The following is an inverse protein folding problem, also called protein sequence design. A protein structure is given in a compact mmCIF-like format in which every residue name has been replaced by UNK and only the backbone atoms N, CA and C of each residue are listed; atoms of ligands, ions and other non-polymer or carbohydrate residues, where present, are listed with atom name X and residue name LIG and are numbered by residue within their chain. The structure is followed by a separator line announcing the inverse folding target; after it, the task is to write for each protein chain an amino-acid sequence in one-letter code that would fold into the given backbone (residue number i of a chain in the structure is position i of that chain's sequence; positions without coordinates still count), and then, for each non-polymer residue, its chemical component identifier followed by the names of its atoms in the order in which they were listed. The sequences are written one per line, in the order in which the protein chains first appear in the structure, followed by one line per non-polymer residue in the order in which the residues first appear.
data_IF_146991321245
#
_entry.id   IF_146991321245
#
_cell.length_a   1.000
_cell.length_b   1.000
_cell.length_c   1.000
_cell.angle_alpha   90.00
_cell.angle_beta   90.00
_cell.angle_gamma   90.00
#
_symmetry.space_group_name_H-M   'P 1'
#
loop_
_entity.id
_entity.type
_entity.pdbx_description
1 polymer ?
#
# COMPACT_ATOMS: atom_id res chain seq x y z
N UNK A 1 -12.55 6.18 38.57
CA UNK A 1 -10.59 5.61 38.65
C UNK A 1 -10.36 5.26 37.31
N UNK A 2 -11.58 3.98 36.77
CA UNK A 2 -10.86 3.59 35.50
C UNK A 2 -10.75 4.32 34.48
N UNK A 3 -11.66 5.79 34.24
CA UNK A 3 -11.50 6.70 33.54
C UNK A 3 -9.99 7.67 34.18
N UNK A 4 -9.82 7.58 34.32
CA UNK A 4 -8.34 8.72 35.21
C UNK A 4 -7.41 8.03 34.75
N UNK A 5 -7.49 6.72 35.26
CA UNK A 5 -5.97 6.09 34.62
C UNK A 5 -5.74 5.83 33.59
N UNK A 6 -6.97 5.54 32.84
CA UNK A 6 -6.76 5.05 31.19
C UNK A 6 -6.95 6.86 30.62
N UNK A 7 -7.30 7.94 30.97
CA UNK A 7 -6.40 9.27 30.42
C UNK A 7 -5.43 9.14 30.94
N UNK A 8 -5.09 9.10 32.11
CA UNK A 8 -3.07 8.57 31.91
C UNK A 8 -2.55 8.16 31.18
N UNK A 9 -2.81 6.91 31.06
CA UNK A 9 -2.48 6.00 29.98
C UNK A 9 -2.29 6.09 28.36
N UNK A 10 -3.29 7.06 27.79
CA UNK A 10 -3.71 7.35 26.67
C UNK A 10 -2.95 8.60 26.58
N UNK A 11 -2.55 9.37 27.48
CA UNK A 11 -1.43 10.82 27.47
C UNK A 11 -0.34 10.38 27.10
N UNK A 12 0.33 9.03 27.59
CA UNK A 12 1.49 8.63 27.58
C UNK A 12 1.69 8.06 26.08
N UNK A 13 0.44 7.36 25.89
CA UNK A 13 0.42 7.59 24.34
C UNK A 13 0.80 8.43 23.46
N UNK A 14 0.31 9.27 23.68
CA UNK A 14 0.50 10.73 22.72
C UNK A 14 2.08 11.21 22.72
N UNK A 15 2.77 10.90 24.01
CA UNK A 15 4.11 10.70 24.54
C UNK A 15 4.98 9.76 23.77
N UNK A 16 4.06 8.88 22.80
CA UNK A 16 5.39 7.70 21.54
C UNK A 16 5.37 8.46 20.49
N UNK A 17 4.87 9.39 20.28
CA UNK A 17 4.57 9.93 18.82
C UNK A 17 5.99 10.51 18.79
N UNK A 18 6.76 10.80 16.94
CA UNK A 18 7.84 11.52 16.69
C UNK A 18 8.10 12.28 17.23
N UNK A 19 9.14 13.14 17.65
CA UNK A 19 9.63 14.48 18.11
C UNK A 19 8.99 15.57 17.20
N UNK A 20 8.57 15.47 15.66
CA UNK A 20 8.55 16.57 15.48
C UNK A 20 6.80 16.65 15.36
N UNK A 21 5.99 15.43 15.52
CA UNK A 21 4.81 15.77 15.79
C UNK A 21 4.38 16.20 17.44
N UNK A 22 5.06 15.83 18.21
CA UNK A 22 5.14 16.50 19.42
C UNK A 22 5.69 17.78 19.44
N UNK A 23 6.34 18.73 19.07
CA UNK A 23 7.15 19.44 18.89
C UNK A 23 5.75 20.68 17.95
N UNK A 24 4.71 19.92 16.96
CA UNK A 24 3.93 20.58 16.86
C UNK A 24 2.55 20.92 17.50
N UNK A 25 2.11 19.41 18.29
CA UNK A 25 1.25 19.40 19.13
C UNK A 25 1.66 20.89 20.07
N UNK A 26 2.72 20.70 20.52
CA UNK A 26 2.95 21.76 21.88
C UNK A 26 3.20 23.23 21.40
N UNK A 27 3.29 23.58 19.61
CA UNK A 27 3.36 24.96 19.14
C UNK A 27 1.66 24.87 19.02
N UNK A 28 0.86 24.27 18.49
CA UNK A 28 -0.39 23.92 18.41
C UNK A 28 -1.22 24.65 20.04
N UNK A 29 -1.00 23.78 20.91
CA UNK A 29 -1.49 23.71 22.27
C UNK A 29 -0.87 25.45 23.22
N UNK A 30 0.44 25.82 22.94
CA UNK A 30 0.69 27.13 23.25
C UNK A 30 0.14 28.42 23.15
N UNK A 31 -0.15 28.06 21.38
CA UNK A 31 -0.86 29.48 20.76
C UNK A 31 -2.34 29.16 21.47
N UNK A 32 -2.98 28.65 21.95
CA UNK A 32 -4.77 28.13 21.93
C UNK A 32 -4.57 28.84 23.63
N UNK A 33 -3.52 28.13 24.60
CA UNK A 33 -3.32 28.69 25.50
C UNK A 33 -2.82 30.43 26.26
N UNK A 34 -2.06 30.99 25.10
CA UNK A 34 -1.65 32.41 25.48
C UNK A 34 -3.16 32.68 24.68
N UNK A 35 -4.28 32.52 23.79
CA UNK A 35 -5.24 33.12 23.18
C UNK A 35 -6.19 33.41 24.24
N UNK A 36 -6.26 31.95 25.20
CA UNK A 36 -7.45 32.02 26.78
C UNK A 36 -6.73 32.52 27.73
N UNK A 37 -5.81 33.35 27.78
CA UNK A 37 -4.85 34.05 28.57
C UNK A 37 -5.22 35.60 28.71
N UNK A 38 -6.53 35.83 28.30
CA UNK A 38 -6.94 37.57 28.45
C UNK A 38 -8.02 37.61 29.70
N UNK A 39 -7.87 36.99 30.64
CA UNK A 39 -8.44 37.83 32.06
C UNK A 39 -7.75 36.68 33.59
N UNK A 40 -7.22 37.74 34.48
CA UNK A 40 -6.82 37.90 35.40
C UNK A 40 -7.17 36.33 36.45
N UNK A 41 -5.88 35.95 36.90
CA UNK A 41 -6.10 34.85 37.87
C UNK A 41 -4.53 34.24 38.60
N UNK A 42 -4.48 34.74 39.83
CA UNK A 42 -3.56 34.52 40.44
C UNK A 42 -2.54 33.07 40.27
N UNK A 43 -1.37 33.12 39.87
CA UNK A 43 0.13 31.71 39.86
C UNK A 43 -0.60 31.07 41.11
N UNK A 44 -0.94 29.99 41.21
CA UNK A 44 -0.56 28.99 41.84
C UNK A 44 -0.06 27.79 41.96
N UNK A 45 1.16 28.34 42.81
CA UNK A 45 2.58 27.24 42.73
C UNK A 45 2.53 25.89 43.57
N UNK A 46 1.50 24.86 43.19
CA UNK A 46 1.34 24.00 44.18
C UNK A 46 0.70 22.54 43.18
N UNK A 47 0.60 22.50 42.07
CA UNK A 47 0.12 21.28 41.14
C UNK A 47 1.35 20.85 40.15
N UNK A 48 1.64 19.51 40.29
CA UNK A 48 2.79 18.77 39.58
C UNK A 48 2.75 18.73 38.08
N UNK A 49 3.87 19.27 37.64
CA UNK A 49 4.09 19.43 36.18
C UNK A 49 4.09 18.23 35.33
N UNK A 50 3.06 16.93 35.35
CA UNK A 50 2.48 16.02 34.68
C UNK A 50 1.03 15.90 34.84
N UNK A 51 0.01 16.53 34.83
CA UNK A 51 -1.03 16.41 34.74
C UNK A 51 -1.24 16.49 33.24
N UNK A 52 -1.62 15.54 32.63
CA UNK A 52 -2.15 15.73 31.02
C UNK A 52 -3.18 16.39 31.01
N UNK A 53 -3.60 17.17 29.92
CA UNK A 53 -4.79 17.99 29.68
C UNK A 53 -5.75 17.21 28.71
N UNK A 54 -6.87 16.83 29.71
CA UNK A 54 -7.67 16.60 29.31
C UNK A 54 -8.43 17.05 28.23
N UNK A 55 -8.32 15.92 26.99
CA UNK A 55 -9.08 16.25 25.34
C UNK A 55 -10.76 17.09 25.28
N UNK A 56 -10.78 16.43 26.23
CA UNK A 56 -12.50 17.20 26.60
C UNK A 56 -12.70 18.74 26.71
N UNK A 57 -10.94 19.65 27.42
CA UNK A 57 -10.99 20.79 27.53
C UNK A 57 -10.61 21.68 26.74
N UNK A 58 -10.04 20.90 25.48
CA UNK A 58 -9.46 21.17 24.03
C UNK A 58 -10.34 21.75 23.22
N UNK A 59 -10.42 22.83 22.29
CA UNK A 59 -11.39 22.64 21.27
C UNK A 59 -11.24 21.42 20.39
N UNK A 60 -12.58 20.99 20.08
CA UNK A 60 -12.61 19.78 19.04
C UNK A 60 -11.61 19.51 18.21
N UNK A 61 -11.57 20.72 17.08
CA UNK A 61 -10.95 20.65 16.34
C UNK A 61 -9.35 20.20 16.79
N UNK A 62 -8.42 20.62 17.72
CA UNK A 62 -7.40 19.96 18.59
C UNK A 62 -7.59 18.54 18.86
N UNK A 63 -8.69 18.18 19.53
CA UNK A 63 -8.53 16.34 20.03
C UNK A 63 -8.83 16.23 18.76
N UNK A 64 -9.55 16.50 17.89
CA UNK A 64 -9.58 15.51 16.80
C UNK A 64 -7.94 15.47 15.70
N UNK A 65 -7.05 16.11 15.88
CA UNK A 65 -5.95 16.57 15.29
C UNK A 65 -5.02 15.31 16.28
N UNK A 66 -5.26 15.73 17.36
CA UNK A 66 -4.66 14.79 18.31
C UNK A 66 -4.56 13.42 18.01
N UNK A 67 -5.84 12.77 17.98
CA UNK A 67 -6.52 11.72 17.67
C UNK A 67 -6.09 10.80 16.44
N UNK A 68 -6.04 11.67 15.40
CA UNK A 68 -5.55 11.48 14.30
C UNK A 68 -4.45 10.94 13.95
N UNK A 69 -3.17 10.87 14.78
CA UNK A 69 -2.05 10.22 14.56
C UNK A 69 -2.13 9.08 15.02
N UNK A 70 -3.54 8.73 15.43
CA UNK A 70 -3.47 7.26 16.75
C UNK A 70 -3.96 6.11 15.53
N UNK A 71 -3.16 4.92 16.21
CA UNK A 71 -4.00 3.79 14.96
C UNK A 71 -5.17 3.08 15.71
N UNK A 72 -5.61 2.55 14.81
CA UNK A 72 -7.45 2.10 15.03
C UNK A 72 -7.99 1.31 16.76
N UNK A 73 -6.68 0.81 17.09
CA UNK A 73 -6.50 0.06 18.14
C UNK A 73 -6.49 1.28 19.37
N UNK A 74 -5.75 2.39 19.58
CA UNK A 74 -5.52 3.59 19.90
C UNK A 74 -6.93 3.87 20.13
N UNK A 75 -7.18 4.14 18.71
CA UNK A 75 -8.71 5.30 17.97
C UNK A 75 -9.68 4.52 19.49
N UNK A 76 -9.93 3.29 19.17
CA UNK A 76 -10.82 2.12 19.73
C UNK A 76 -10.47 2.65 21.14
N UNK A 77 -9.41 2.78 22.01
CA UNK A 77 -9.51 3.11 23.32
C UNK A 77 -9.85 4.07 23.47
N UNK A 78 -9.36 5.38 22.99
CA UNK A 78 -9.67 6.95 22.76
C UNK A 78 -11.29 6.63 22.87
N UNK A 79 -12.16 6.35 21.95
CA UNK A 79 -13.43 6.29 21.76
C UNK A 79 -13.89 5.69 23.26
N UNK A 80 -13.48 4.85 24.19
CA UNK A 80 -14.13 4.47 25.16
C UNK A 80 -13.99 5.67 26.33
N UNK A 81 -12.67 6.75 26.30
CA UNK A 81 -12.40 7.40 27.36
C UNK A 81 -13.39 9.17 26.36
N UNK A 82 -12.86 9.21 25.53
CA UNK A 82 -13.64 10.61 24.64
C UNK A 82 -14.25 10.36 23.38
N UNK A 83 -15.62 9.84 24.04
CA UNK A 83 -16.51 9.30 22.73
C UNK A 83 -17.02 9.89 21.97
N UNK A 84 -17.44 11.46 21.68
CA UNK A 84 -17.46 12.51 20.89
C UNK A 84 -16.26 12.45 19.64
N UNK A 85 -15.06 12.52 20.47
CA UNK A 85 -13.82 12.95 19.65
C UNK A 85 -13.18 11.18 19.25
N UNK A 86 -13.76 10.36 19.66
CA UNK A 86 -13.18 8.84 19.34
C UNK A 86 -13.53 7.93 18.25
N UNK A 87 -15.39 8.40 18.33
CA UNK A 87 -15.68 7.73 17.28
C UNK A 87 -16.27 8.85 15.80
N UNK A 88 -15.59 10.16 16.02
CA UNK A 88 -15.26 11.05 14.99
C UNK A 88 -15.43 10.46 13.66
N UNK A 89 -16.18 10.86 12.97
CA UNK A 89 -16.17 10.08 11.65
C UNK A 89 -15.08 10.86 10.30
N UNK A 90 -14.46 11.79 10.75
CA UNK A 90 -13.82 12.42 9.51
C UNK A 90 -11.93 11.53 10.45
N UNK A 91 -12.51 11.29 11.37
CA UNK A 91 -10.99 10.21 12.08
C UNK A 91 -11.04 9.14 11.53
N UNK A 92 -11.98 8.43 11.32
CA UNK A 92 -11.63 7.10 10.71
C UNK A 92 -11.92 7.07 9.49
N UNK A 93 -12.66 8.43 8.47
CA UNK A 93 -12.14 8.55 7.12
C UNK A 93 -10.55 7.84 7.00
N UNK A 94 -10.17 8.85 7.40
CA UNK A 94 -8.55 9.63 7.13
C UNK A 94 -8.02 8.11 7.95
N UNK A 95 -8.62 7.40 8.52
CA UNK A 95 -7.39 6.10 8.98
C UNK A 95 -8.00 5.08 8.05
N UNK A 96 -9.12 4.92 7.24
CA UNK A 96 -9.92 4.26 6.11
C UNK A 96 -8.98 4.14 5.10
N UNK A 97 -8.63 5.63 4.11
CA UNK A 97 -7.88 5.99 3.04
C UNK A 97 -6.37 5.92 3.40
N UNK A 98 -5.93 6.35 4.91
CA UNK A 98 -4.68 5.85 4.66
C UNK A 98 -4.23 4.66 4.66
N UNK A 99 -5.05 3.70 5.22
CA UNK A 99 -5.24 2.08 5.25
C UNK A 99 -5.37 1.14 4.10
N UNK A 100 -6.29 1.88 3.31
CA UNK A 100 -6.91 1.43 2.11
C UNK A 100 -7.34 2.47 0.94
N UNK A 101 -6.04 2.69 0.33
CA UNK A 101 -6.17 4.05 -0.42
C UNK A 101 -7.33 4.18 -1.32
N UNK A 102 -7.74 2.78 -1.51
CA UNK A 102 -8.56 2.55 -2.71
C UNK A 102 -9.50 1.68 -2.60
N UNK A 103 -10.74 2.29 -2.57
CA UNK A 103 -11.90 1.13 -2.17
C UNK A 103 -13.67 1.72 -3.12
N UNK A 104 -14.00 0.91 -4.03
CA UNK A 104 -14.95 1.39 -4.79
C UNK A 104 -15.97 1.94 -4.03
N UNK A 105 -16.30 1.72 -2.73
CA UNK A 105 -17.28 2.67 -2.29
C UNK A 105 -17.13 4.26 -1.87
N UNK A 106 -15.51 4.33 -1.70
CA UNK A 106 -15.57 6.08 -1.90
C UNK A 106 -15.80 6.73 -2.73
N UNK A 107 -16.13 5.99 -3.53
CA UNK A 107 -16.45 6.60 -5.22
C UNK A 107 -18.02 6.85 -5.19
N UNK A 108 -18.94 5.94 -4.89
CA UNK A 108 -20.02 5.95 -4.95
C UNK A 108 -20.51 6.97 -3.54
N UNK A 109 -21.98 7.07 -4.02
CA UNK A 109 -23.05 7.89 -2.86
C UNK A 109 -23.04 7.25 -1.82
N UNK A 110 -22.60 7.74 -0.44
CA UNK A 110 -22.90 6.77 0.37
C UNK A 110 -23.98 6.58 1.13
N UNK A 111 -24.51 5.75 1.64
CA UNK A 111 -25.97 5.56 2.88
C UNK A 111 -25.73 6.76 3.47
N UNK A 112 -27.16 7.17 3.98
CA UNK A 112 -27.94 8.17 5.67
C UNK A 112 -26.84 7.74 6.63
N UNK A 113 -26.65 6.00 6.74
CA UNK A 113 -26.40 4.91 7.90
C UNK A 113 -25.11 5.30 7.89
N UNK A 114 -24.61 5.55 7.08
CA UNK A 114 -22.89 5.18 7.08
C UNK A 114 -22.09 6.08 7.53
N UNK A 115 -21.04 4.68 7.96
CA UNK A 115 -19.96 4.86 9.07
C UNK A 115 -18.27 4.31 8.94
N UNK A 116 -18.04 5.16 8.93
CA UNK A 116 -16.10 4.78 8.34
C UNK A 116 -16.04 4.16 9.51
N UNK A 117 -16.50 4.21 11.18
CA UNK A 117 -15.75 3.30 11.79
C UNK A 117 -16.64 1.68 11.69
N UNK A 118 -17.86 1.98 11.32
CA UNK A 118 -18.09 0.48 10.58
C UNK A 118 -17.39 -0.19 9.54
N UNK A 119 -16.85 1.23 8.11
CA UNK A 119 -16.57 0.38 7.16
C UNK A 119 -14.96 0.06 7.87
N UNK A 120 -14.18 0.41 8.35
CA UNK A 120 -13.06 0.49 8.61
C UNK A 120 -12.55 -0.78 9.39
N UNK A 121 -13.73 -1.33 10.23
CA UNK A 121 -14.05 -2.92 10.95
C UNK A 121 -14.33 -4.03 10.33
N UNK A 122 -15.20 -3.48 9.22
CA UNK A 122 -15.36 -4.29 7.81
C UNK A 122 -14.02 -4.36 6.62
N UNK A 123 -13.33 -3.43 6.93
CA UNK A 123 -12.01 -3.38 5.81
C UNK A 123 -11.32 -4.12 6.62
N UNK A 124 -10.89 -4.23 7.62
CA UNK A 124 -9.95 -4.89 8.67
C UNK A 124 -10.26 -6.48 8.84
N UNK A 125 -11.69 -6.92 8.91
CA UNK A 125 -11.77 -8.36 8.58
C UNK A 125 -11.96 -8.62 7.60
N UNK A 126 -12.70 -8.21 6.53
CA UNK A 126 -12.17 -8.39 5.20
C UNK A 126 -10.64 -8.95 4.49
N UNK A 127 -9.71 -8.37 5.47
CA UNK A 127 -8.13 -8.20 5.03
C UNK A 127 -8.14 -9.63 5.74
N UNK A 128 -8.33 -10.01 7.09
CA UNK A 128 -8.15 -10.95 7.22
C UNK A 128 -8.63 -12.35 7.05
N UNK A 129 -10.18 -12.39 6.51
CA UNK A 129 -10.25 -13.12 5.69
C UNK A 129 -9.88 -13.54 4.65
N UNK A 130 -9.09 -12.44 3.41
CA UNK A 130 -8.41 -12.84 2.36
C UNK A 130 -6.70 -13.30 2.77
N UNK A 131 -6.23 -12.83 3.90
CA UNK A 131 -4.97 -13.47 4.28
C UNK A 131 -5.22 -14.83 4.98
N UNK A 132 -6.42 -15.15 5.40
CA UNK A 132 -6.91 -16.57 5.49
C UNK A 132 -7.03 -17.66 3.78
N UNK A 133 -7.69 -17.18 3.37
CA UNK A 133 -8.47 -17.27 1.99
C UNK A 133 -8.82 -15.99 1.20
N UNK A 134 -7.82 -16.15 -0.08
CA UNK A 134 -8.02 -14.93 -1.00
C UNK A 134 -9.55 -15.05 -1.68
N UNK A 135 -10.58 -15.62 -2.51
CA UNK A 135 -11.59 -15.60 -2.70
C UNK A 135 -12.41 -15.47 -1.65
N UNK A 136 -12.40 -16.00 -0.44
CA UNK A 136 -13.82 -15.62 0.43
C UNK A 136 -13.43 -13.99 0.95
N UNK A 137 -11.94 -13.80 0.87
CA UNK A 137 -11.87 -12.33 1.48
C UNK A 137 -12.18 -11.33 0.40
N UNK A 138 -11.88 -11.73 -1.21
CA UNK A 138 -12.38 -10.54 -2.16
C UNK A 138 -14.08 -10.77 -2.17
N UNK A 139 -14.42 -11.87 -2.03
CA UNK A 139 -15.63 -12.25 -1.62
C UNK A 139 -16.61 -11.62 -0.84
N UNK A 140 -16.08 -11.34 0.07
CA UNK A 140 -16.65 -10.83 1.67
C UNK A 140 -16.38 -8.96 1.06
N UNK A 141 -15.38 -8.57 0.75
CA UNK A 141 -15.32 -7.38 0.13
C UNK A 141 -16.51 -6.83 -0.57
N UNK A 142 -16.80 -7.92 -1.76
CA UNK A 142 -18.06 -7.16 -2.84
C UNK A 142 -19.43 -7.59 -2.11
N UNK A 143 -19.64 -8.46 -1.28
CA UNK A 143 -20.37 -9.00 -0.40
C UNK A 143 -21.04 -7.46 0.34
N UNK A 144 -20.56 -7.02 0.86
CA UNK A 144 -20.34 -5.20 2.26
C UNK A 144 -20.36 -4.30 0.96
N UNK A 145 -20.12 -4.51 -0.16
CA UNK A 145 -20.28 -3.57 -1.38
C UNK A 145 -19.09 -2.36 -1.23
N UNK A 146 -18.46 -3.05 -0.91
CA UNK A 146 -16.91 -1.87 -0.59
C UNK A 146 -16.37 -2.07 -1.87
N UNK A 147 -16.12 -3.24 -2.49
CA UNK A 147 -15.17 -3.41 -4.29
C UNK A 147 -16.44 -3.74 -4.98
N UNK A 148 -15.96 -3.53 -6.16
CA UNK A 148 -16.74 -4.34 -7.56
C UNK A 148 -15.84 -5.16 -8.12
N UNK A 149 -16.59 -6.18 -8.62
CA UNK A 149 -15.59 -7.08 -9.21
C UNK A 149 -15.11 -6.28 -10.88
N UNK A 150 -14.54 -5.51 -10.66
CA UNK A 150 -14.06 -4.95 -11.99
C UNK A 150 -12.67 -4.82 -11.92
N UNK A 151 -11.66 -5.28 -12.76
CA UNK A 151 -9.99 -5.36 -12.76
C UNK A 151 -9.28 -4.32 -11.94
N UNK A 152 -9.80 -2.97 -12.85
CA UNK A 152 -9.27 -1.64 -12.73
C UNK A 152 -9.35 -1.43 -10.72
N UNK A 153 -10.67 -1.82 -10.80
CA UNK A 153 -10.74 -1.54 -8.88
C UNK A 153 -10.30 -2.36 -7.95
N UNK A 154 -10.29 -3.42 -7.75
CA UNK A 154 -9.36 -4.56 -7.66
C UNK A 154 -8.27 -4.20 -7.54
N UNK A 155 -7.44 -3.69 -8.80
CA UNK A 155 -5.81 -3.35 -8.92
C UNK A 155 -5.81 -2.59 -8.16
N UNK A 156 -6.29 -1.42 -7.70
CA UNK A 156 -6.22 0.03 -7.28
C UNK A 156 -6.23 -0.20 -5.62
N UNK A 157 -7.34 -1.10 -5.06
CA UNK A 157 -7.42 -1.51 -4.05
C UNK A 157 -6.18 -2.36 -3.27
N UNK A 158 -5.76 -3.61 -4.75
CA UNK A 158 -4.42 -4.00 -4.04
C UNK A 158 -3.28 -3.13 -3.67
N UNK A 159 -3.36 -2.39 -4.78
CA UNK A 159 -2.01 -1.33 -4.85
C UNK A 159 -2.00 -0.37 -3.84
N UNK A 160 -2.90 0.28 -3.31
CA UNK A 160 -2.90 0.86 -2.47
C UNK A 160 -3.13 0.32 -0.63
N UNK A 161 -3.06 -1.12 -0.52
CA UNK A 161 -2.94 -1.61 0.66
C UNK A 161 -1.79 -2.14 1.36
N UNK A 162 -1.15 -2.29 2.04
CA UNK A 162 -0.14 -3.05 2.84
C UNK A 162 -0.80 -4.30 3.68
N UNK A 163 -2.20 -4.37 4.19
CA UNK A 163 -3.03 -5.12 4.57
C UNK A 163 -3.16 -6.73 4.36
N UNK A 164 -2.93 -6.72 2.81
CA UNK A 164 -2.74 -8.01 2.14
C UNK A 164 -1.62 -9.09 2.59
N UNK A 165 -1.64 -9.81 2.89
CA UNK A 165 -0.80 -10.85 3.10
C UNK A 165 0.23 -11.29 1.39
N UNK A 166 1.16 -11.16 1.18
CA UNK A 166 1.93 -11.36 0.27
C UNK A 166 1.71 -13.01 -0.55
N UNK A 167 1.59 -13.79 0.45
CA UNK A 167 1.57 -15.40 0.10
C UNK A 167 0.02 -15.51 -0.74
N UNK A 168 -1.13 -14.79 -0.32
CA UNK A 168 -2.41 -14.94 -0.57
C UNK A 168 -2.65 -14.11 -2.05
N UNK A 169 -1.82 -13.11 -1.59
CA UNK A 169 -2.25 -12.06 -3.01
C UNK A 169 -1.31 -12.82 -4.48
N UNK A 170 -0.47 -13.37 -4.38
CA UNK A 170 0.15 -14.34 -4.96
C UNK A 170 -0.95 -15.34 -5.79
N UNK A 171 -1.29 -15.75 -4.75
CA UNK A 171 -2.55 -17.01 -5.38
C UNK A 171 -3.49 -16.55 -5.88
N UNK A 172 -4.00 -15.20 -5.34
CA UNK A 172 -5.07 -14.30 -5.92
C UNK A 172 -4.70 -14.07 -7.57
N UNK A 173 -3.99 -13.08 -7.64
CA UNK A 173 -3.40 -13.09 -9.15
C UNK A 173 -3.07 -14.37 -10.00
N UNK A 174 -3.01 -15.13 -9.31
CA UNK A 174 -2.36 -16.22 -10.32
C UNK A 174 -3.42 -16.76 -11.15
N UNK A 175 -4.64 -16.83 -10.50
CA UNK A 175 -5.95 -17.18 -10.69
C UNK A 175 -6.79 -15.97 -11.53
N UNK A 176 -6.58 -14.76 -10.90
CA UNK A 176 -6.99 -13.55 -11.77
C UNK A 176 -5.87 -12.46 -12.48
N UNK A 177 -5.90 -12.96 -13.74
CA UNK A 177 -4.42 -12.53 -14.16
C UNK A 177 -4.88 -11.03 -14.66
N UNK A 178 -6.35 -10.77 -15.32
CA UNK A 178 -6.90 -9.58 -15.14
C UNK A 178 -6.36 -8.75 -14.41
N UNK A 179 -6.84 -8.89 -12.97
CA UNK A 179 -6.16 -8.07 -12.19
C UNK A 179 -4.55 -7.58 -12.07
N UNK A 180 -3.99 -8.76 -12.20
CA UNK A 180 -2.60 -8.44 -11.85
C UNK A 180 -2.38 -7.82 -13.36
N UNK A 181 -2.92 -7.79 -14.54
CA UNK A 181 -2.79 -6.90 -15.50
C UNK A 181 -3.19 -5.62 -15.67
N UNK A 182 -3.98 -5.18 -14.82
CA UNK A 182 -4.12 -3.77 -14.12
C UNK A 182 -3.22 -3.07 -12.98
N UNK A 183 -2.94 -4.24 -12.26
CA UNK A 183 -2.00 -4.01 -11.11
C UNK A 183 -0.65 -4.04 -12.11
N UNK A 184 -0.31 -4.35 -12.85
CA UNK A 184 1.21 -3.80 -13.47
C UNK A 184 1.01 -2.49 -14.14
N UNK A 185 -0.31 -2.30 -14.63
CA UNK A 185 -0.46 -0.68 -15.66
C UNK A 185 -0.31 0.33 -14.38
N UNK A 186 -0.52 -0.03 -13.28
CA UNK A 186 -0.50 1.04 -12.14
C UNK A 186 1.10 1.47 -11.74
N UNK A 187 1.95 0.64 -11.95
CA UNK A 187 3.33 1.20 -11.73
C UNK A 187 4.00 2.29 -13.03
N UNK A 188 4.55 2.83 -12.80
CA UNK A 188 5.15 4.30 -13.32
C UNK A 188 6.35 4.19 -13.28
N UNK A 189 6.90 3.06 -14.61
CA UNK A 189 8.67 3.57 -14.56
C UNK A 189 8.69 4.31 -15.41
N UNK A 190 8.44 5.81 -16.09
CA UNK A 190 9.29 6.75 -16.36
C UNK A 190 10.44 7.26 -15.87
N UNK A 191 11.83 7.46 -16.49
CA UNK A 191 12.93 8.23 -16.40
C UNK A 191 13.37 7.31 -14.86
N UNK A 192 12.57 5.83 -14.93
CA UNK A 192 13.85 5.23 -13.37
C UNK A 192 14.56 4.01 -13.98
N UNK A 193 15.36 4.50 -13.61
CA UNK A 193 16.51 2.97 -13.55
C UNK A 193 16.25 1.61 -13.54
N UNK A 194 16.26 0.64 -14.29
CA UNK A 194 15.96 -0.47 -14.46
C UNK A 194 15.81 -1.57 -13.47
N UNK A 195 17.10 -1.38 -12.75
CA UNK A 195 17.21 -2.11 -11.36
C UNK A 195 16.20 -1.60 -10.35
N UNK A 196 16.52 -0.42 -10.10
CA UNK A 196 15.43 0.45 -8.96
C UNK A 196 13.75 -0.22 -9.40
N UNK A 197 13.02 -0.06 -10.96
CA UNK A 197 12.23 0.21 -10.78
C UNK A 197 11.63 -1.72 -10.89
N UNK A 198 12.96 -2.33 -11.18
CA UNK A 198 12.48 -3.92 -11.03
C UNK A 198 12.32 -4.23 -9.43
N UNK A 199 12.86 -3.42 -8.81
CA UNK A 199 13.05 -3.58 -7.38
C UNK A 199 11.65 -3.00 -6.60
N UNK A 200 11.06 -1.95 -7.20
CA UNK A 200 10.10 -1.30 -6.72
C UNK A 200 9.11 -2.36 -7.43
N UNK A 201 9.25 -3.07 -8.59
CA UNK A 201 7.91 -3.81 -8.74
C UNK A 201 7.75 -4.82 -7.82
N UNK A 202 9.06 -5.71 -7.65
CA UNK A 202 8.89 -6.97 -6.95
C UNK A 202 8.58 -6.70 -5.64
N UNK A 203 8.97 -5.47 -4.62
CA UNK A 203 8.28 -4.98 -3.62
C UNK A 203 6.36 -5.50 -3.39
N UNK A 204 5.94 -4.74 -4.31
CA UNK A 204 4.36 -4.60 -4.26
C UNK A 204 3.81 -6.11 -4.40
N UNK A 205 4.55 -6.66 -5.65
CA UNK A 205 4.06 -7.88 -5.99
C UNK A 205 4.40 -9.23 -5.47
N UNK A 206 5.47 -9.07 -4.81
CA UNK A 206 6.21 -10.18 -4.32
C UNK A 206 7.21 -11.10 -5.67
N UNK A 207 8.11 -11.20 -5.35
CA UNK A 207 8.75 -12.34 -6.90
C UNK A 207 8.71 -14.14 -6.19
N UNK A 208 8.24 -15.13 -6.69
CA UNK A 208 8.20 -16.37 -6.19
C UNK A 208 9.79 -16.54 -5.86
N UNK A 209 9.64 -17.52 -4.64
CA UNK A 209 11.01 -18.15 -4.06
C UNK A 209 11.42 -19.08 -5.55
N UNK A 210 10.45 -20.31 -6.00
CA UNK A 210 10.81 -20.90 -7.25
C UNK A 210 10.64 -20.13 -8.35
N UNK A 211 11.54 -20.23 -9.24
CA UNK A 211 11.27 -20.24 -10.55
C UNK A 211 10.02 -21.34 -11.15
N UNK A 212 9.01 -20.44 -11.61
CA UNK A 212 8.18 -21.08 -12.51
C UNK A 212 7.02 -19.88 -13.10
N UNK A 213 6.23 -20.96 -14.49
CA UNK A 213 5.18 -19.96 -15.05
C UNK A 213 4.96 -18.61 -14.56
N UNK A 214 4.93 -18.48 -13.56
CA UNK A 214 3.96 -17.06 -12.75
C UNK A 214 5.69 -16.30 -12.66
N UNK A 215 6.54 -16.09 -11.99
CA UNK A 215 7.53 -14.81 -12.50
C UNK A 215 8.12 -14.95 -13.68
N UNK A 216 7.54 -15.87 -15.08
CA UNK A 216 8.08 -15.53 -16.33
C UNK A 216 6.88 -14.57 -16.49
N UNK A 217 5.57 -14.78 -16.52
CA UNK A 217 4.45 -13.88 -16.80
C UNK A 217 4.59 -12.11 -15.89
N UNK A 218 5.12 -12.45 -14.80
CA UNK A 218 5.39 -10.96 -14.08
C UNK A 218 6.62 -10.39 -14.74
N UNK A 219 7.87 -11.46 -15.31
CA UNK A 219 8.97 -9.91 -15.59
C UNK A 219 8.35 -10.37 -17.49
N UNK A 220 7.61 -10.81 -17.78
CA UNK A 220 7.13 -10.36 -19.43
C UNK A 220 6.51 -9.26 -18.89
N UNK A 221 5.57 -9.22 -18.40
CA UNK A 221 4.36 -7.94 -17.57
C UNK A 221 5.12 -6.63 -17.92
N UNK A 222 6.39 -6.87 -16.60
CA UNK A 222 7.39 -5.68 -16.19
C UNK A 222 7.39 -5.09 -17.08
N UNK A 223 8.54 -6.23 -18.04
CA UNK A 223 9.23 -5.40 -19.14
C UNK A 223 8.39 -4.76 -20.26
N UNK A 224 7.17 -4.86 -20.61
CA UNK A 224 6.52 -4.62 -21.62
C UNK A 224 6.03 -3.24 -21.21
N UNK A 225 5.43 -2.86 -19.56
CA UNK A 225 5.07 -2.14 -18.82
C UNK A 225 6.20 -0.85 -18.64
N UNK A 226 8.11 -1.56 -18.83
CA UNK A 226 9.07 -0.59 -18.55
C UNK A 226 9.38 0.00 -19.59
N UNK A 227 9.00 -0.31 -21.25
CA UNK A 227 8.89 0.12 -22.48
C UNK A 227 8.16 1.11 -22.54
N UNK A 228 6.87 0.47 -22.41
CA UNK A 228 6.07 1.21 -22.36
C UNK A 228 5.82 2.74 -21.83
N UNK A 229 6.30 2.67 -20.96
CA UNK A 229 6.63 3.84 -19.80
C UNK A 229 7.89 5.02 -20.57
N UNK A 230 8.77 4.30 -21.18
CA UNK A 230 10.54 4.67 -21.90
C UNK A 230 10.29 4.58 -22.93
N UNK A 231 9.21 4.97 -24.32
CA UNK A 231 9.51 4.77 -25.39
C UNK A 231 10.79 5.62 -26.14
N UNK A 232 11.59 6.35 -25.75
CA UNK A 232 13.23 6.56 -26.09
C UNK A 232 13.98 5.36 -25.92
N UNK A 233 13.61 4.37 -25.33
CA UNK A 233 15.02 3.75 -25.30
C UNK A 233 14.47 2.31 -26.24
N UNK A 234 12.91 2.32 -26.27
CA UNK A 234 12.47 1.46 -27.18
C UNK A 234 12.90 1.50 -28.71
N UNK A 235 13.49 3.17 -29.25
CA UNK A 235 13.36 3.27 -30.47
C UNK A 235 14.37 3.42 -30.28
N UNK A 236 15.46 3.59 -29.70
CA UNK A 236 17.19 3.33 -29.53
C UNK A 236 17.80 2.28 -29.88
N UNK A 237 16.63 1.20 -28.96
CA UNK A 237 16.95 -0.30 -29.29
C UNK A 237 16.51 -0.91 -30.50
N UNK A 238 15.96 -0.29 -31.19
CA UNK A 238 15.22 -0.44 -32.72
C UNK A 238 14.24 -1.94 -32.38
N UNK A 239 13.62 -1.75 -31.06
CA UNK A 239 12.61 -2.64 -30.65
C UNK A 239 11.09 -2.23 -31.50
N UNK A 240 10.50 -2.78 -32.12
CA UNK A 240 9.54 -2.66 -32.89
C UNK A 240 8.31 -2.87 -32.18
N UNK A 241 7.49 -1.82 -31.63
CA UNK A 241 5.65 -1.82 -30.85
C UNK A 241 5.20 -2.85 -31.28
N UNK A 242 5.22 -3.84 -32.13
CA UNK A 242 4.68 -4.41 -32.72
C UNK A 242 4.17 -5.76 -31.89
N UNK A 243 2.92 -6.20 -31.15
CA UNK A 243 2.64 -6.51 -30.16
C UNK A 243 2.95 -8.12 -29.84
N UNK A 244 3.34 -9.10 -30.67
CA UNK A 244 3.15 -10.50 -30.76
C UNK A 244 4.16 -11.17 -31.02
N UNK A 245 5.37 -10.66 -31.72
CA UNK A 245 6.91 -11.31 -31.99
C UNK A 245 7.93 -11.46 -31.42
N UNK A 246 8.17 -10.36 -30.98
CA UNK A 246 8.84 -9.48 -30.47
C UNK A 246 9.17 -9.95 -28.81
N UNK A 247 8.07 -10.55 -28.54
CA UNK A 247 8.59 -10.99 -26.81
C UNK A 247 8.60 -12.31 -26.60
N UNK A 248 8.28 -12.69 -27.74
CA UNK A 248 9.12 -14.67 -28.05
C UNK A 248 10.55 -14.72 -28.48
N UNK A 249 11.15 -13.61 -28.86
CA UNK A 249 12.62 -13.71 -29.33
C UNK A 249 12.97 -12.21 -29.01
N UNK A 250 12.44 -11.61 -27.85
CA UNK A 250 13.24 -11.01 -26.83
C UNK A 250 14.52 -11.76 -26.21
N UNK A 251 15.33 -11.51 -26.85
CA UNK A 251 16.57 -12.45 -26.61
C UNK A 251 16.85 -11.86 -25.54
N UNK A 252 17.40 -12.83 -24.37
CA UNK A 252 16.59 -12.52 -22.85
C UNK A 252 18.52 -12.02 -22.68
N UNK A 253 19.40 -13.12 -23.61
CA UNK A 253 20.89 -12.61 -23.56
C UNK A 253 21.25 -11.08 -24.12
N UNK A 254 20.47 -10.23 -24.85
CA UNK A 254 20.78 -8.96 -24.74
C UNK A 254 20.06 -7.98 -24.29
N UNK A 255 18.99 -8.42 -23.40
CA UNK A 255 18.07 -7.82 -22.23
C UNK A 255 19.15 -7.79 -20.92
N UNK A 256 20.31 -9.14 -20.67
CA UNK A 256 21.17 -9.52 -19.77
C UNK A 256 22.53 -8.82 -19.85
N UNK A 257 22.76 -8.48 -21.22
CA UNK A 257 24.27 -7.99 -21.44
C UNK A 257 24.05 -6.87 -21.16
N UNK A 258 22.85 -5.84 -21.81
CA UNK A 258 22.82 -4.69 -21.62
C UNK A 258 22.28 -4.28 -20.22
N UNK A 259 21.50 -4.69 -19.15
CA UNK A 259 21.62 -4.96 -17.75
C UNK A 259 23.16 -5.01 -17.13
N UNK A 260 23.62 -5.27 -18.00
CA UNK A 260 25.38 -5.59 -16.93
C UNK A 260 25.85 -4.59 -17.68
N UNK A 261 26.02 -4.34 -18.69
CA UNK A 261 27.12 -2.98 -19.73
C UNK A 261 26.58 -1.73 -19.41
N UNK A 262 25.13 -0.72 -19.42
CA UNK A 262 24.86 -0.08 -19.71
C UNK A 262 23.95 0.46 -17.69
N UNK A 263 23.74 -0.83 -17.61
CA UNK A 263 23.22 -0.71 -15.98
C UNK A 263 23.74 -0.68 -14.94
N UNK A 264 24.87 -1.26 -14.90
CA UNK A 264 25.73 -1.97 -14.15
C UNK A 264 24.88 -2.88 -12.72
N UNK A 265 24.50 -3.20 -13.00
CA UNK A 265 23.54 -4.68 -12.38
C UNK A 265 24.91 -5.58 -12.27
N UNK A 266 25.46 -6.06 -11.00
CA UNK A 266 26.46 -6.71 -11.16
C UNK A 266 25.79 -7.62 -9.58
N UNK A 267 27.10 -8.53 -9.59
CA UNK A 267 26.50 -9.63 -8.28
C UNK A 267 25.77 -10.24 -8.49
N UNK A 268 25.03 -10.77 -7.17
CA UNK A 268 24.33 -11.91 -7.40
C UNK A 268 22.66 -11.20 -7.33
N UNK A 269 22.20 -9.76 -7.92
CA UNK A 269 21.18 -9.85 -8.56
C UNK A 269 21.08 -9.92 -10.15
N UNK A 270 22.28 -9.62 -10.73
CA UNK A 270 22.60 -10.07 -12.09
C UNK A 270 22.41 -11.93 -12.47
N UNK A 271 23.54 -12.49 -11.26
CA UNK A 271 23.49 -13.82 -11.66
C UNK A 271 22.21 -14.85 -11.45
N UNK A 272 21.05 -14.14 -10.47
CA UNK A 272 20.03 -14.76 -10.31
C UNK A 272 18.87 -14.41 -11.54
N UNK A 273 19.24 -13.10 -12.29
CA UNK A 273 18.25 -12.60 -13.45
C UNK A 273 18.71 -13.52 -14.74
N UNK A 274 19.64 -13.67 -14.56
CA UNK A 274 20.66 -14.62 -15.47
C UNK A 274 20.65 -15.61 -16.04
N UNK A 275 20.49 -16.43 -14.35
CA UNK A 275 19.93 -17.84 -14.72
C UNK A 275 18.68 -18.23 -14.35
N UNK A 276 17.82 -17.34 -13.76
CA UNK A 276 16.50 -17.31 -14.41
C UNK A 276 16.31 -17.17 -15.78
N UNK A 277 16.72 -16.05 -16.35
CA UNK A 277 16.37 -15.99 -17.76
C UNK A 277 17.02 -17.05 -18.93
N UNK A 278 18.10 -17.71 -18.64
CA UNK A 278 18.69 -18.68 -19.58
C UNK A 278 18.34 -19.89 -19.22
N UNK A 279 17.89 -20.23 -18.30
CA UNK A 279 16.80 -21.76 -18.04
C UNK A 279 15.73 -21.84 -18.98
N UNK A 280 15.09 -20.37 -18.75
CA UNK A 280 13.82 -20.84 -19.65
C UNK A 280 14.05 -20.89 -21.15
N UNK A 281 15.21 -20.32 -22.11
CA UNK A 281 16.06 -20.52 -22.90
C UNK A 281 16.19 -21.68 -23.65
N UNK A 282 16.11 -22.80 -22.93
CA UNK A 282 16.66 -24.00 -22.92
C UNK A 282 15.50 -25.23 -23.36
N UNK A 283 14.37 -24.55 -23.06
CA UNK A 283 12.90 -25.41 -23.00
C UNK A 283 12.61 -25.32 -24.76
N UNK A 284 13.02 -24.46 -24.83
CA UNK A 284 11.72 -24.29 -26.76
C UNK A 284 12.64 -24.85 -27.62
N UNK A 285 14.14 -24.91 -27.51
CA UNK A 285 14.68 -25.57 -28.70
C UNK A 285 14.71 -26.99 -29.42
N UNK A 286 13.67 -27.78 -29.02
CA UNK A 286 13.16 -28.97 -28.96
C UNK A 286 12.34 -29.46 -29.86
N UNK A 287 11.16 -28.74 -30.26
CA UNK A 287 10.61 -29.12 -30.75
C UNK A 287 9.65 -28.96 -32.46
N UNK A 288 10.95 -28.10 -32.96
CA UNK A 288 10.85 -27.40 -34.26
C UNK A 288 12.08 -27.84 -35.44
N UNK A 289 12.07 -29.30 -35.57
CA UNK A 289 13.45 -29.96 -36.78
C UNK A 289 12.75 -30.84 -36.77
N UNK A 290 11.96 -31.72 -37.29
CA UNK A 290 11.93 -32.11 -38.63
C UNK A 290 10.32 -32.05 -39.36
N UNK A 291 10.03 -31.39 -39.93
CA UNK A 291 9.29 -31.99 -41.25
C UNK A 291 9.86 -32.59 -42.44
N UNK A 292 9.39 -33.87 -42.32
CA UNK A 292 9.48 -34.80 -43.75
C UNK A 292 9.97 -34.13 -45.01
N UNK A 293 11.40 -34.87 -45.64
CA UNK A 293 11.27 -35.16 -47.32
C UNK A 293 12.67 -35.70 -47.15
N UNK A 294 12.46 -36.61 -47.15
CA UNK A 294 13.52 -37.42 -48.58
C UNK A 294 13.42 -39.31 -47.71
#
# INVERSE_FOLDING_TARGET
MLSEEFKTQMGQVLWRLPPRQQQQLQEELADHLTKKGGRNGKRDEGKEPHSFIDLEMLPPELGITILSYLNATDLCLASCVWQDLGNDEYLWQGLCKSTWGHCSIYNKRLPADFSYRRLYLQLDEGSLTFNANPQEGIGYFMSKGILVDHPTELAKFIFYTRRLHWKMLRIYLDERRDVLDELVTLHNFTNQFLPNALRDFFRHIHAPEERGEYLETLITKFSHRFCTCNPGLVHDLGLSSDRTTTFDTLDHVILLNRLEKFVGLCGSALSWMSSYLSDRCCVRAVLQSDPAVH
#
